data_IF_635356656696
#
_entry.id   IF_635356656696
#
_cell.length_a   1.000
_cell.length_b   1.000
_cell.length_c   1.000
_cell.angle_alpha   90.00
_cell.angle_beta   90.00
_cell.angle_gamma   90.00
#
_symmetry.space_group_name_H-M   'P 1'
#
loop_
_entity.id
_entity.type
_entity.pdbx_description
1 polymer ?
#
# COMPACT_ATOMS: atom_id res chain seq x y z
N UNK A 1 -38.51 27.12 3.92
CA UNK A 1 -37.21 26.85 4.28
C UNK A 1 -36.41 27.87 3.13
N UNK A 2 -35.36 28.39 3.69
CA UNK A 2 -34.28 29.28 2.92
C UNK A 2 -33.22 28.11 2.83
N UNK A 3 -32.86 27.97 1.33
CA UNK A 3 -31.20 27.41 1.00
C UNK A 3 -30.39 28.77 0.50
N UNK A 4 -28.89 28.61 0.93
CA UNK A 4 -28.27 29.90 0.37
C UNK A 4 -27.68 28.73 -0.51
N UNK A 5 -27.47 29.18 -1.34
CA UNK A 5 -26.47 28.21 -3.10
C UNK A 5 -24.79 29.46 -3.34
N UNK A 6 -24.82 30.36 -2.40
CA UNK A 6 -23.28 30.93 -2.62
C UNK A 6 -23.06 31.27 -1.18
N UNK A 7 -21.37 30.47 -1.59
CA UNK A 7 -20.53 30.71 -0.17
C UNK A 7 -19.83 31.79 0.27
N UNK A 8 -19.68 32.43 1.28
CA UNK A 8 -19.28 33.48 1.93
C UNK A 8 -19.97 33.97 3.25
N UNK A 9 -19.94 35.38 3.50
CA UNK A 9 -20.57 36.42 4.69
C UNK A 9 -22.12 36.42 4.35
N UNK A 10 -22.90 36.02 5.23
CA UNK A 10 -24.12 36.42 5.07
C UNK A 10 -25.27 37.28 6.21
N UNK A 11 -25.62 38.05 5.90
CA UNK A 11 -27.07 38.62 6.46
C UNK A 11 -28.19 37.79 6.17
N UNK A 12 -29.14 37.54 7.23
CA UNK A 12 -30.64 37.61 6.48
C UNK A 12 -31.20 38.95 6.81
N UNK A 13 -31.91 39.47 5.89
CA UNK A 13 -32.50 40.68 5.99
C UNK A 13 -33.88 40.44 6.03
N UNK A 14 -34.93 40.58 7.44
CA UNK A 14 -36.67 40.51 7.17
C UNK A 14 -37.16 41.70 7.16
N UNK A 15 -37.92 41.72 6.53
CA UNK A 15 -38.77 43.50 6.07
C UNK A 15 -40.10 42.84 6.42
N UNK A 16 -41.07 43.82 6.55
CA UNK A 16 -42.38 43.86 6.75
C UNK A 16 -43.30 43.97 5.54
N UNK A 17 -44.09 42.78 5.12
CA UNK A 17 -44.90 43.03 3.98
C UNK A 17 -45.59 43.95 3.85
N UNK A 18 -46.00 44.61 4.61
CA UNK A 18 -46.47 45.79 4.51
C UNK A 18 -46.32 47.15 5.72
N UNK A 19 -44.97 47.26 5.56
CA UNK A 19 -44.51 48.67 6.32
C UNK A 19 -42.97 48.75 5.83
N UNK A 20 -42.52 49.66 6.56
CA UNK A 20 -40.79 50.16 6.47
C UNK A 20 -39.97 49.45 7.82
N UNK A 21 -40.46 48.64 8.40
CA UNK A 21 -39.94 47.93 9.47
C UNK A 21 -38.68 47.01 8.91
N UNK A 22 -37.72 46.73 9.00
CA UNK A 22 -36.92 45.76 8.71
C UNK A 22 -35.61 45.53 9.98
N UNK A 23 -35.49 44.26 10.04
CA UNK A 23 -34.41 43.84 11.14
C UNK A 23 -33.81 42.65 9.99
N UNK A 24 -31.89 43.07 10.43
CA UNK A 24 -30.76 42.27 10.10
C UNK A 24 -30.60 41.67 10.74
N UNK A 25 -30.13 39.68 10.67
CA UNK A 25 -29.51 39.23 11.63
C UNK A 25 -27.77 39.39 11.72
N UNK A 26 -27.33 39.19 12.83
CA UNK A 26 -25.36 39.33 12.27
C UNK A 26 -25.39 38.72 11.44
N UNK A 27 -23.90 38.93 10.79
CA UNK A 27 -23.28 38.19 9.60
C UNK A 27 -22.93 36.59 10.24
N UNK A 28 -23.24 35.82 9.50
CA UNK A 28 -22.73 34.66 9.52
C UNK A 28 -22.08 33.83 8.12
N UNK A 29 -21.11 32.97 7.80
CA UNK A 29 -19.93 32.36 7.08
C UNK A 29 -21.06 31.28 6.67
N UNK A 30 -21.15 31.22 5.46
CA UNK A 30 -21.22 29.72 4.35
C UNK A 30 -20.62 29.02 3.51
N UNK A 31 -19.20 28.03 4.10
CA UNK A 31 -19.13 27.51 3.17
C UNK A 31 -19.60 26.74 2.26
N UNK A 32 -18.72 26.42 1.68
CA UNK A 32 -18.83 25.61 0.25
C UNK A 32 -19.19 24.19 0.90
N UNK A 33 -20.22 23.52 0.97
CA UNK A 33 -20.31 22.21 0.55
C UNK A 33 -19.04 20.90 -0.18
N UNK A 34 -19.05 20.05 0.71
CA UNK A 34 -18.06 18.60 -0.08
C UNK A 34 -19.06 17.77 -0.96
N UNK A 35 -18.20 18.14 -2.19
CA UNK A 35 -18.38 16.99 -3.77
C UNK A 35 -18.16 15.65 -2.77
N UNK A 36 -16.86 15.67 -2.92
CA UNK A 36 -16.10 14.21 -2.74
C UNK A 36 -14.72 15.00 -2.31
N UNK A 37 -14.34 13.19 -1.44
CA UNK A 37 -12.93 13.18 -0.88
C UNK A 37 -11.64 12.82 -1.87
N UNK A 38 -10.64 12.63 -1.65
CA UNK A 38 -9.90 11.82 -2.05
C UNK A 38 -8.59 12.08 -1.11
N UNK A 39 -7.50 11.38 -1.08
CA UNK A 39 -6.47 11.12 0.02
C UNK A 39 -5.36 11.22 -1.04
N UNK A 40 -3.91 11.70 -0.57
CA UNK A 40 -3.02 12.16 -1.34
C UNK A 40 -1.47 11.57 -0.21
N UNK A 41 -0.24 12.05 -0.98
CA UNK A 41 0.96 12.75 0.22
C UNK A 41 0.75 13.27 0.63
N UNK A 42 1.26 13.36 2.20
CA UNK A 42 1.62 14.46 2.48
C UNK A 42 1.72 15.78 2.11
N UNK A 43 0.89 17.15 1.87
CA UNK A 43 1.36 18.45 1.41
C UNK A 43 1.51 17.91 0.16
N UNK A 44 1.02 16.64 -0.49
CA UNK A 44 0.95 17.13 -2.34
C UNK A 44 -0.44 17.81 -2.84
N UNK A 45 -0.46 17.41 -3.80
CA UNK A 45 -1.80 18.71 -4.48
C UNK A 45 -2.95 17.55 -4.31
N UNK A 46 -4.09 18.63 -3.76
CA UNK A 46 -5.30 18.26 -3.43
C UNK A 46 -6.33 17.26 -4.16
N UNK A 47 -5.98 17.54 -5.63
CA UNK A 47 -6.59 16.80 -6.79
C UNK A 47 -6.04 15.57 -7.77
N UNK A 48 -4.70 16.31 -8.15
CA UNK A 48 -3.73 15.73 -8.90
C UNK A 48 -2.41 14.85 -7.77
N UNK A 49 -2.56 15.35 -6.12
CA UNK A 49 -1.23 14.48 -5.65
C UNK A 49 -1.26 12.78 -5.99
N UNK A 50 0.20 12.26 -5.95
CA UNK A 50 0.30 10.84 -5.94
C UNK A 50 -0.14 10.08 -4.76
N UNK A 51 -0.30 8.78 -4.54
CA UNK A 51 0.54 8.13 -3.43
C UNK A 51 1.05 7.07 -4.11
N UNK A 52 2.18 7.18 -3.36
CA UNK A 52 3.77 6.39 -3.49
C UNK A 52 3.35 4.95 -2.76
N UNK A 53 4.43 4.13 -3.51
CA UNK A 53 4.53 2.48 -3.17
C UNK A 53 4.71 2.49 -1.34
N UNK A 54 3.62 1.78 -0.81
CA UNK A 54 3.88 1.05 0.82
C UNK A 54 4.09 0.12 0.70
N UNK A 55 5.17 -0.05 2.13
CA UNK A 55 5.29 -1.64 2.53
C UNK A 55 4.48 -1.97 3.14
N UNK A 56 4.00 -3.42 3.02
CA UNK A 56 3.66 -4.14 3.92
C UNK A 56 4.11 -4.21 5.17
N UNK A 57 2.73 -4.02 6.56
CA UNK A 57 3.60 -4.08 7.80
C UNK A 57 4.17 -3.30 8.20
N UNK A 58 4.43 -2.04 7.22
CA UNK A 58 4.97 -0.72 7.88
C UNK A 58 3.63 0.59 8.13
N UNK A 59 3.76 1.32 9.16
CA UNK A 59 3.15 2.54 9.09
C UNK A 59 3.66 3.43 7.92
N UNK A 60 2.24 4.08 7.10
CA UNK A 60 2.61 5.13 6.36
C UNK A 60 1.15 6.26 6.64
N UNK A 61 1.81 7.26 6.39
CA UNK A 61 0.88 8.81 6.42
C UNK A 61 0.57 9.00 4.95
N UNK A 62 -0.65 9.37 4.84
CA UNK A 62 -1.33 10.36 4.03
C UNK A 62 -2.39 11.45 4.30
N UNK A 63 -2.84 12.74 3.52
CA UNK A 63 -3.52 13.50 4.02
C UNK A 63 -4.82 13.30 2.83
N UNK A 64 -5.51 12.67 4.35
CA UNK A 64 -7.37 12.78 3.31
C UNK A 64 -7.85 14.35 2.99
N UNK A 65 -8.21 14.52 1.67
CA UNK A 65 -8.64 16.05 1.64
C UNK A 65 -10.06 15.96 1.53
N UNK A 66 -11.01 16.69 1.50
CA UNK A 66 -12.29 17.13 1.38
C UNK A 66 -12.21 18.13 0.24
N UNK A 67 -12.95 18.08 -0.68
CA UNK A 67 -13.37 18.48 -2.13
C UNK A 67 -14.63 19.33 -2.07
N UNK A 68 -14.64 20.67 -2.66
CA UNK A 68 -16.12 21.41 -3.05
C UNK A 68 -16.55 20.86 -4.64
N UNK A 69 -17.39 21.00 -5.05
CA UNK A 69 -17.86 21.36 -6.62
C UNK A 69 -17.21 21.38 -7.32
N UNK A 70 -16.42 22.68 -7.18
CA UNK A 70 -15.21 23.14 -8.08
C UNK A 70 -13.91 22.19 -8.31
N UNK A 71 -13.45 21.27 -7.28
CA UNK A 71 -12.44 20.66 -6.62
C UNK A 71 -11.34 21.10 -5.93
N UNK A 72 -11.63 22.23 -5.68
CA UNK A 72 -11.02 23.25 -4.60
C UNK A 72 -11.04 22.58 -2.79
N UNK A 73 -10.45 22.72 -2.27
CA UNK A 73 -10.39 22.51 -0.67
C UNK A 73 -11.55 22.91 -0.04
N UNK A 74 -12.44 21.71 0.59
CA UNK A 74 -13.81 22.81 1.19
C UNK A 74 -13.51 22.49 2.25
N UNK A 75 -12.45 24.20 2.82
CA UNK A 75 -11.73 24.51 3.77
C UNK A 75 -12.68 24.66 5.45
N UNK A 76 -14.44 25.08 5.04
CA UNK A 76 -14.89 24.49 6.26
C UNK A 76 -15.57 23.35 6.68
N UNK A 77 -14.92 22.14 5.98
CA UNK A 77 -15.92 20.72 6.20
C UNK A 77 -15.48 20.61 7.76
N UNK A 78 -16.03 20.64 8.79
CA UNK A 78 -15.81 19.52 9.92
C UNK A 78 -16.57 18.32 9.97
N UNK A 79 -16.21 17.29 10.47
CA UNK A 79 -17.06 15.88 10.53
C UNK A 79 -16.22 14.47 10.70
N UNK A 80 -16.85 13.17 11.18
CA UNK A 80 -16.40 12.38 11.15
C UNK A 80 -16.17 11.45 9.51
N UNK A 81 -15.34 11.36 8.89
CA UNK A 81 -15.34 10.58 8.59
C UNK A 81 -13.93 9.08 8.56
N UNK A 82 -14.82 7.90 8.20
CA UNK A 82 -14.33 6.58 7.53
C UNK A 82 -13.44 6.04 6.41
N UNK A 83 -12.18 5.82 6.94
CA UNK A 83 -10.91 5.86 5.85
C UNK A 83 -10.52 4.44 5.82
N UNK A 84 -10.81 3.41 4.51
CA UNK A 84 -10.35 1.92 4.34
C UNK A 84 -9.51 2.41 3.32
N UNK A 85 -8.80 1.53 3.21
CA UNK A 85 -7.68 0.78 1.77
C UNK A 85 -8.80 -0.28 1.42
N UNK A 86 -9.15 -0.30 -0.06
CA UNK A 86 -9.53 -1.34 -1.00
C UNK A 86 -9.43 -1.77 -2.02
N UNK A 87 -9.05 -2.48 -2.21
CA UNK A 87 -8.88 -3.44 -3.46
C UNK A 87 -9.16 -2.92 -5.04
N UNK A 88 -8.60 -2.63 -5.85
CA UNK A 88 -8.82 -1.64 -6.97
C UNK A 88 -8.32 -2.95 -8.46
N UNK A 89 -7.60 -4.32 -7.77
CA UNK A 89 -7.34 -5.10 -8.62
C UNK A 89 -8.41 -5.35 -10.21
N UNK A 90 -9.74 -5.78 -9.68
CA UNK A 90 -10.96 -5.70 -10.62
C UNK A 90 -11.31 -4.89 -11.14
N UNK A 91 -11.17 -3.53 -10.76
CA UNK A 91 -12.05 -1.94 -11.01
C UNK A 91 -13.00 -1.97 -10.94
N UNK A 92 -14.02 -1.25 -11.17
CA UNK A 92 -15.84 -0.99 -10.42
C UNK A 92 -15.86 0.16 -9.75
N UNK A 93 -17.23 0.36 -9.17
CA UNK A 93 -17.30 1.25 -8.56
C UNK A 93 -16.54 1.41 -7.20
N UNK A 94 -16.27 2.58 -6.29
CA UNK A 94 -15.18 3.07 -5.34
C UNK A 94 -16.25 1.95 -4.52
N UNK A 95 -17.46 2.44 -4.15
CA UNK A 95 -18.30 1.66 -3.07
C UNK A 95 -18.36 0.54 -3.40
N UNK A 96 -17.77 -0.64 -4.23
CA UNK A 96 -18.41 -1.85 -4.44
C UNK A 96 -16.37 -2.81 -3.89
N UNK A 97 -15.69 -1.67 -4.48
CA UNK A 97 -14.67 -2.27 -4.18
C UNK A 97 -14.21 -3.63 -2.86
N UNK A 98 -13.84 -4.24 -2.64
CA UNK A 98 -13.49 -5.23 -1.54
C UNK A 98 -12.49 -4.48 -0.88
N UNK A 99 -12.94 -4.82 1.10
CA UNK A 99 -11.92 -4.28 1.66
C UNK A 99 -10.96 -4.42 2.01
N UNK A 100 -9.88 -3.98 2.03
CA UNK A 100 -8.31 -4.39 2.66
C UNK A 100 -8.06 -4.28 4.15
N UNK A 101 -8.26 -3.18 4.41
CA UNK A 101 -8.17 -2.51 5.76
C UNK A 101 -9.07 -1.81 5.80
N UNK A 102 -9.65 -1.31 7.22
CA UNK A 102 -10.01 0.03 7.75
C UNK A 102 -9.61 0.40 8.88
N UNK A 103 -8.89 2.13 9.03
CA UNK A 103 -8.38 2.19 9.90
C UNK A 103 -9.65 3.15 10.87
N UNK A 104 -8.94 3.91 11.87
CA UNK A 104 -9.71 4.63 13.05
C UNK A 104 -10.58 6.00 11.93
N UNK A 105 -11.48 6.14 12.29
CA UNK A 105 -12.25 7.11 11.79
C UNK A 105 -11.60 8.49 12.18
N UNK A 106 -11.69 9.57 11.21
CA UNK A 106 -10.97 10.43 11.34
C UNK A 106 -11.34 11.70 11.35
N UNK A 107 -11.43 12.78 12.36
CA UNK A 107 -12.41 13.59 12.73
C UNK A 107 -11.85 14.70 11.98
N UNK A 108 -12.23 15.68 10.99
CA UNK A 108 -12.09 16.92 10.83
C UNK A 108 -12.34 17.90 11.34
N UNK A 109 -11.56 19.05 12.00
CA UNK A 109 -11.95 19.99 12.53
C UNK A 109 -12.34 21.46 11.33
N UNK A 110 -11.81 22.84 12.01
CA UNK A 110 -12.15 23.74 11.65
C UNK A 110 -10.36 24.02 11.10
N UNK A 111 -9.40 23.70 11.80
CA UNK A 111 -8.33 23.66 11.71
C UNK A 111 -7.77 23.41 10.75
N UNK A 112 -7.98 22.07 10.07
CA UNK A 112 -7.93 21.21 8.91
C UNK A 112 -7.95 22.38 8.05
N UNK A 113 -8.80 23.09 7.71
CA UNK A 113 -9.41 23.70 6.40
C UNK A 113 -9.60 23.13 4.93
N UNK A 114 -10.13 21.68 5.41
CA UNK A 114 -10.33 20.59 4.00
C UNK A 114 -9.20 19.83 3.80
N UNK A 115 -7.98 19.80 4.71
CA UNK A 115 -6.78 18.81 4.32
C UNK A 115 -6.68 17.92 5.93
N UNK A 116 -6.78 16.73 6.25
CA UNK A 116 -6.48 16.00 7.23
C UNK A 116 -5.64 15.36 7.56
N UNK A 117 -4.37 15.04 7.99
CA UNK A 117 -3.44 14.55 8.15
C UNK A 117 -4.35 12.88 8.77
N UNK A 118 -3.85 11.66 8.25
CA UNK A 118 -4.59 11.06 8.61
C UNK A 118 -3.73 10.17 9.69
N UNK A 119 -4.43 9.74 10.80
CA UNK A 119 -3.80 9.25 12.23
C UNK A 119 -3.35 7.72 11.60
N UNK A 120 -2.16 8.01 12.59
CA UNK A 120 -1.38 6.89 12.74
C UNK A 120 -1.71 6.18 14.01
N UNK A 121 -1.28 4.17 13.94
CA UNK A 121 -1.03 3.65 13.26
C UNK A 121 -1.99 3.16 11.69
N UNK A 122 -1.35 3.55 10.52
CA UNK A 122 -2.07 3.12 9.04
C UNK A 122 -1.07 1.96 8.59
N UNK A 123 -1.47 1.08 8.81
CA UNK A 123 -0.66 -0.29 8.50
C UNK A 123 -1.82 -1.75 7.59
N UNK A 124 -0.82 -2.09 6.56
CA UNK A 124 -1.53 -3.50 6.08
C UNK A 124 -0.72 -4.20 5.73
N UNK A 125 -0.95 -5.53 6.81
CA UNK A 125 -0.27 -6.49 6.56
C UNK A 125 0.48 -7.47 4.84
N UNK A 126 -0.41 -6.99 4.12
CA UNK A 126 -0.24 -8.12 3.08
C UNK A 126 0.19 -7.13 1.84
N UNK A 127 0.50 -7.96 1.02
CA UNK A 127 0.90 -7.07 -0.52
C UNK A 127 -0.44 -7.13 -1.32
N UNK A 128 -0.45 -6.20 -2.05
CA UNK A 128 -1.84 -5.24 -3.07
C UNK A 128 -0.97 -4.35 -4.44
N UNK A 129 -0.97 -5.10 -5.98
CA UNK A 129 -0.54 -4.42 -6.44
C UNK A 129 -1.57 -3.24 -6.47
N UNK A 130 -2.51 -3.24 -6.59
CA UNK A 130 -3.68 -2.16 -6.90
C UNK A 130 -4.72 -1.69 -5.42
N UNK A 131 -4.43 -0.80 -5.14
CA UNK A 131 -4.89 -0.38 -3.43
C UNK A 131 -5.66 1.40 -3.94
N UNK A 132 -6.58 1.40 -3.24
CA UNK A 132 -7.16 2.65 -3.49
C UNK A 132 -7.91 3.04 -1.84
N UNK A 133 -7.60 4.25 -1.90
CA UNK A 133 -8.16 4.88 -0.58
C UNK A 133 -9.60 5.28 -0.27
N UNK A 134 -10.62 4.65 0.06
CA UNK A 134 -12.04 4.87 0.25
C UNK A 134 -12.15 5.46 1.40
N UNK A 135 -13.14 7.10 1.40
CA UNK A 135 -13.06 7.51 2.52
C UNK A 135 -14.91 7.92 2.39
N UNK A 136 -16.12 7.69 3.28
CA UNK A 136 -17.07 7.72 3.55
C UNK A 136 -17.57 8.59 4.71
N UNK A 137 -18.05 9.41 4.36
CA UNK A 137 -19.05 10.36 4.94
C UNK A 137 -20.36 10.51 5.16
N UNK A 138 -21.19 10.83 6.32
CA UNK A 138 -20.86 10.81 7.75
C UNK A 138 -20.22 9.12 8.06
N UNK A 139 -19.17 8.96 9.25
CA UNK A 139 -18.61 7.60 9.43
C UNK A 139 -19.85 6.57 9.22
N UNK A 140 -20.87 7.44 10.38
CA UNK A 140 -21.80 6.11 10.66
C UNK A 140 -22.37 5.77 9.90
N UNK A 141 -23.08 6.66 8.93
CA UNK A 141 -24.23 6.50 8.04
C UNK A 141 -23.97 7.34 6.75
N UNK A 142 -22.55 6.72 5.98
CA UNK A 142 -22.22 7.05 4.53
C UNK A 142 -23.15 7.69 4.00
N UNK A 143 -23.44 8.91 3.49
CA UNK A 143 -24.50 9.58 2.12
C UNK A 143 -23.24 9.66 1.39
N UNK A 144 -22.05 10.26 1.30
CA UNK A 144 -20.93 10.41 0.37
C UNK A 144 -20.09 9.04 0.41
N UNK A 145 -19.49 8.82 -0.54
CA UNK A 145 -18.23 7.59 -0.71
C UNK A 145 -17.41 8.34 -1.77
N UNK A 146 -16.45 8.46 -1.68
CA UNK A 146 -15.03 8.83 -2.62
C UNK A 146 -14.27 8.16 -2.57
N UNK A 147 -13.28 7.60 -3.28
CA UNK A 147 -12.15 7.00 -3.58
C UNK A 147 -11.30 8.20 -4.18
N UNK A 148 -9.79 7.57 -3.37
CA UNK A 148 -8.98 8.49 -4.35
C UNK A 148 -8.49 8.33 -5.56
N UNK A 149 -8.24 9.80 -6.05
CA UNK A 149 -7.78 10.09 -7.51
C UNK A 149 -6.67 8.77 -8.17
N UNK A 150 -5.73 8.99 -7.28
CA UNK A 150 -4.87 7.69 -7.69
C UNK A 150 -4.74 6.50 -7.00
N UNK A 151 -4.35 5.51 -7.65
CA UNK A 151 -3.99 4.13 -6.89
C UNK A 151 -2.69 3.86 -6.73
N UNK A 152 -2.34 2.98 -5.57
CA UNK A 152 -1.17 2.58 -5.20
C UNK A 152 -0.67 1.19 -4.83
N UNK A 153 -0.08 1.10 -5.08
CA UNK A 153 1.05 -0.48 -4.49
C UNK A 153 1.18 -0.63 -2.99
N UNK A 154 1.24 -1.79 -2.46
CA UNK A 154 1.88 -1.95 -1.26
C UNK A 154 2.53 -3.20 -1.34
N UNK A 155 4.00 -3.10 -1.70
CA UNK A 155 4.77 -4.37 -1.84
C UNK A 155 5.49 -4.93 -0.40
N UNK A 156 6.00 -6.40 -0.19
CA UNK A 156 6.70 -6.78 0.69
C UNK A 156 8.24 -5.81 0.97
N UNK A 157 8.15 -6.07 2.03
CA UNK A 157 9.42 -5.08 2.79
C UNK A 157 10.38 -5.89 2.34
N UNK A 158 10.79 -7.25 2.32
CA UNK A 158 11.72 -8.47 1.32
C UNK A 158 11.35 -9.52 1.25
N UNK A 159 12.52 -10.25 0.51
CA UNK A 159 12.38 -11.90 0.12
C UNK A 159 13.62 -12.18 0.61
N UNK A 160 13.07 -13.41 1.47
CA UNK A 160 14.20 -14.75 1.58
C UNK A 160 14.07 -15.49 0.84
N UNK A 161 14.81 -16.50 0.83
CA UNK A 161 15.99 -17.65 0.16
C UNK A 161 16.04 -18.96 0.91
N UNK A 162 15.50 -19.95 0.56
CA UNK A 162 15.83 -21.06 1.52
C UNK A 162 16.26 -22.30 0.04
N UNK A 163 17.59 -22.66 0.11
CA UNK A 163 18.05 -23.74 -0.68
C UNK A 163 18.42 -24.89 -0.22
N UNK A 164 17.45 -25.73 -0.96
CA UNK A 164 17.70 -26.96 -0.36
C UNK A 164 17.81 -28.25 -1.21
N UNK A 165 18.72 -29.09 -1.12
CA UNK A 165 18.77 -30.55 -1.73
C UNK A 165 18.10 -31.66 -1.24
N UNK A 166 17.08 -32.34 -1.87
CA UNK A 166 16.43 -33.55 -2.02
C UNK A 166 16.98 -34.89 -2.00
N UNK A 167 18.31 -34.81 -2.46
CA UNK A 167 18.60 -35.93 -3.49
C UNK A 167 19.99 -36.17 -2.56
N UNK A 168 20.82 -35.48 -2.26
CA UNK A 168 22.53 -35.80 -2.34
C UNK A 168 22.98 -37.77 -2.17
N UNK A 169 22.11 -38.06 -0.85
CA UNK A 169 22.91 -38.90 0.23
C UNK A 169 21.85 -40.11 -0.06
N UNK A 170 20.66 -39.87 0.69
CA UNK A 170 19.69 -40.40 1.06
C UNK A 170 18.09 -39.70 0.15
N UNK A 171 18.05 -40.67 -0.63
CA UNK A 171 16.37 -40.38 -1.25
C UNK A 171 15.15 -39.69 -0.25
N UNK A 172 14.69 -38.97 -0.59
CA UNK A 172 13.71 -38.02 0.14
C UNK A 172 14.31 -37.64 1.19
N UNK A 173 15.27 -36.96 1.77
CA UNK A 173 16.01 -36.70 2.89
C UNK A 173 16.86 -35.01 2.26
N UNK A 174 15.50 -34.26 2.70
CA UNK A 174 15.90 -32.92 2.12
C UNK A 174 17.02 -32.08 3.52
N UNK A 175 18.18 -31.32 3.22
CA UNK A 175 18.99 -30.52 3.94
C UNK A 175 18.44 -29.30 3.53
N UNK A 176 19.67 -28.10 4.19
CA UNK A 176 19.48 -26.91 3.80
C UNK A 176 20.84 -26.50 2.86
N UNK A 177 20.83 -26.26 1.54
CA UNK A 177 22.82 -26.06 1.16
C UNK A 177 23.14 -24.52 1.69
N UNK A 178 23.50 -24.78 3.01
CA UNK A 178 24.14 -23.25 3.94
C UNK A 178 25.33 -23.41 4.38
N UNK A 179 26.36 -23.22 3.89
CA UNK A 179 27.81 -22.92 4.43
C UNK A 179 28.06 -21.87 5.04
N UNK A 180 28.71 -21.29 6.29
CA UNK A 180 28.63 -20.26 6.98
C UNK A 180 30.29 -19.86 6.00
N UNK A 181 30.90 -20.63 5.25
CA UNK A 181 32.49 -19.53 4.88
C UNK A 181 32.69 -21.13 3.86
N UNK A 182 33.46 -20.09 2.95
CA UNK A 182 33.99 -21.14 2.14
C UNK A 182 34.81 -22.32 1.97
N UNK A 183 35.85 -22.60 3.48
CA UNK A 183 36.31 -23.29 4.01
C UNK A 183 35.52 -24.55 4.75
N UNK A 184 34.25 -24.35 4.79
CA UNK A 184 33.14 -25.69 4.82
C UNK A 184 33.20 -26.81 3.47
N UNK A 185 32.82 -27.82 4.33
CA UNK A 185 32.57 -28.97 3.51
C UNK A 185 31.52 -28.87 2.27
N UNK A 186 31.80 -29.30 1.10
CA UNK A 186 31.08 -29.05 0.16
C UNK A 186 29.58 -30.01 0.39
N UNK A 187 28.44 -28.86 0.16
CA UNK A 187 27.26 -29.45 0.59
C UNK A 187 25.92 -30.02 -0.75
N UNK A 188 26.72 -29.87 -2.03
CA UNK A 188 25.91 -30.10 -2.70
C UNK A 188 26.73 -30.74 -4.12
N UNK A 189 26.46 -31.91 -5.11
CA UNK A 189 27.23 -32.22 -6.23
C UNK A 189 26.84 -31.48 -7.88
N UNK A 190 28.28 -31.40 -8.43
CA UNK A 190 28.11 -30.80 -9.31
C UNK A 190 26.27 -31.28 -10.08
N UNK A 191 25.74 -31.04 -11.14
CA UNK A 191 24.46 -32.00 -12.10
C UNK A 191 23.23 -32.55 -11.08
N UNK A 192 23.39 -32.23 -9.62
CA UNK A 192 22.06 -32.53 -9.23
C UNK A 192 21.19 -31.60 -9.00
N UNK A 193 19.86 -31.78 -9.25
CA UNK A 193 18.91 -31.26 -8.35
C UNK A 193 18.69 -30.00 -7.44
N UNK A 194 18.60 -29.04 -7.66
CA UNK A 194 18.02 -28.19 -5.96
C UNK A 194 16.80 -27.41 -6.21
N UNK A 195 16.36 -27.36 -4.97
CA UNK A 195 15.18 -26.34 -4.71
C UNK A 195 15.45 -24.80 -3.93
N UNK A 196 14.94 -24.09 -4.52
CA UNK A 196 15.29 -22.75 -4.15
C UNK A 196 13.23 -22.53 -3.33
N UNK A 197 13.40 -22.25 -2.36
CA UNK A 197 11.77 -21.50 -1.90
C UNK A 197 12.29 -20.25 -1.87
N UNK A 198 11.51 -19.10 -2.48
CA UNK A 198 11.34 -17.89 -1.71
C UNK A 198 10.23 -17.47 -0.96
N UNK A 199 10.35 -16.59 0.08
CA UNK A 199 9.10 -16.03 0.64
C UNK A 199 9.33 -14.43 1.11
N UNK A 200 8.17 -13.79 1.00
CA UNK A 200 8.14 -12.36 1.13
C UNK A 200 7.34 -12.25 2.09
N UNK A 201 7.84 -10.96 2.98
CA UNK A 201 7.91 -10.81 4.35
C UNK A 201 7.25 -9.52 4.19
N UNK A 202 6.81 -9.20 4.94
CA UNK A 202 5.86 -7.55 5.58
C UNK A 202 7.14 -7.28 6.31
N UNK A 203 7.00 -5.55 6.55
CA UNK A 203 7.93 -4.87 7.56
C UNK A 203 7.52 -4.42 9.06
N UNK A 204 6.54 -5.04 9.49
CA UNK A 204 6.40 -5.48 10.70
C UNK A 204 7.56 -5.17 11.68
N UNK A 205 7.56 -4.79 13.11
CA UNK A 205 8.79 -5.49 14.39
C UNK A 205 9.21 -6.75 13.73
N UNK A 206 7.87 -7.93 13.96
CA UNK A 206 8.69 -9.14 13.94
C UNK A 206 7.89 -9.49 12.47
N UNK A 207 8.58 -9.65 11.83
CA UNK A 207 8.49 -9.64 9.71
C UNK A 207 7.38 -10.97 9.76
N UNK A 208 6.27 -10.87 9.32
CA UNK A 208 5.65 -11.82 9.17
C UNK A 208 5.38 -12.42 7.56
N UNK A 209 4.97 -13.66 7.03
CA UNK A 209 5.00 -13.75 5.70
C UNK A 209 3.60 -12.92 5.31
N UNK A 210 3.78 -12.23 4.25
CA UNK A 210 2.96 -11.21 3.42
C UNK A 210 2.52 -12.30 2.26
N UNK A 211 1.10 -12.12 1.74
CA UNK A 211 0.21 -12.80 0.74
C UNK A 211 0.19 -12.36 -0.35
N UNK A 212 -0.68 -12.39 -1.69
CA UNK A 212 -1.21 -11.52 -2.29
C UNK A 212 0.06 -11.32 -3.06
N UNK A 213 1.66 -11.23 -3.22
CA UNK A 213 2.59 -11.33 -4.03
C UNK A 213 2.56 -11.44 -4.97
N UNK A 214 2.82 -11.57 -5.75
CA UNK A 214 2.23 -11.51 -7.78
C UNK A 214 3.77 -11.20 -8.61
N UNK A 215 4.70 -10.80 -8.00
CA UNK A 215 6.38 -10.25 -8.72
C UNK A 215 6.87 -11.68 -9.22
N UNK A 216 7.65 -11.17 -9.87
CA UNK A 216 8.85 -12.39 -10.65
C UNK A 216 9.97 -12.06 -10.29
N UNK A 217 10.54 -12.18 -8.97
CA UNK A 217 11.78 -12.31 -8.75
C UNK A 217 12.86 -12.96 -9.82
N UNK A 218 14.49 -12.30 -9.95
CA UNK A 218 15.11 -13.61 -10.25
C UNK A 218 16.37 -14.05 -9.45
N UNK A 219 16.87 -14.66 -8.87
CA UNK A 219 17.57 -14.81 -8.59
C UNK A 219 19.05 -15.06 -9.16
N UNK A 220 20.21 -14.57 -9.07
CA UNK A 220 21.45 -14.61 -9.81
C UNK A 220 22.42 -15.92 -9.43
N UNK A 221 22.99 -16.53 -9.86
CA UNK A 221 23.67 -17.60 -9.75
C UNK A 221 25.12 -16.73 -9.91
N UNK A 222 26.39 -16.11 -8.93
CA UNK A 222 27.09 -16.09 -8.75
C UNK A 222 28.49 -17.01 -8.53
N UNK A 223 29.90 -16.64 -8.68
CA UNK A 223 30.83 -17.80 -8.51
C UNK A 223 31.52 -16.69 -7.34
N UNK A 224 31.90 -17.64 -6.48
CA UNK A 224 32.49 -16.54 -5.22
C UNK A 224 33.94 -17.09 -5.01
N UNK A 225 35.03 -16.49 -5.11
CA UNK A 225 36.67 -16.21 -5.25
C UNK A 225 36.46 -16.30 -3.68
N UNK A 226 36.78 -16.75 -2.76
CA UNK A 226 36.73 -16.68 -1.45
C UNK A 226 35.68 -16.44 -0.77
N UNK A 227 35.20 -15.35 0.09
CA UNK A 227 34.24 -14.68 0.48
C UNK A 227 33.61 -13.73 -0.30
N UNK A 228 34.34 -13.43 -1.08
CA UNK A 228 33.56 -12.27 -2.21
C UNK A 228 33.00 -12.95 -3.75
N UNK A 229 31.91 -13.11 -4.10
CA UNK A 229 31.02 -13.53 -4.82
C UNK A 229 30.57 -12.19 -5.56
N UNK A 230 31.46 -12.08 -6.90
CA UNK A 230 31.51 -10.98 -8.06
C UNK A 230 31.23 -11.26 -9.40
N UNK A 231 31.30 -12.90 -9.70
CA UNK A 231 30.85 -13.05 -11.04
C UNK A 231 29.65 -13.71 -11.46
N UNK A 232 28.39 -13.45 -12.00
CA UNK A 232 27.37 -13.56 -12.60
C UNK A 232 27.28 -15.19 -13.48
N UNK A 233 26.94 -16.02 -13.09
CA UNK A 233 27.47 -17.24 -14.01
C UNK A 233 26.00 -17.41 -14.37
N UNK A 234 24.82 -16.99 -14.11
CA UNK A 234 23.43 -17.34 -14.69
C UNK A 234 22.86 -16.03 -13.79
N UNK A 235 21.74 -16.54 -14.44
CA UNK A 235 19.64 -15.41 -14.31
C UNK A 235 19.21 -17.19 -13.55
N UNK A 236 17.96 -17.33 -12.60
CA UNK A 236 17.35 -18.28 -12.29
C UNK A 236 16.02 -17.83 -12.32
N UNK A 237 15.02 -17.88 -12.94
CA UNK A 237 13.26 -17.19 -12.68
C UNK A 237 13.07 -18.67 -11.56
N UNK A 238 12.46 -17.33 -10.72
CA UNK A 238 11.77 -18.25 -9.91
C UNK A 238 10.33 -18.32 -10.00
N UNK A 239 9.46 -19.22 -9.64
CA UNK A 239 8.31 -19.73 -9.94
C UNK A 239 7.47 -18.70 -9.78
N UNK A 240 6.03 -18.44 -10.51
CA UNK A 240 5.29 -17.92 -10.36
C UNK A 240 4.39 -17.84 -8.84
N UNK A 241 4.36 -16.69 -8.42
CA UNK A 241 3.84 -16.99 -7.62
C UNK A 241 2.23 -16.91 -7.37
N UNK A 242 1.56 -17.73 -6.53
CA UNK A 242 -0.04 -17.80 -6.75
C UNK A 242 -0.99 -16.82 -5.54
N UNK A 243 -1.85 -16.21 -5.87
CA UNK A 243 -2.31 -15.33 -5.40
C UNK A 243 -2.75 -16.61 -3.76
N UNK A 244 -2.81 -15.38 -2.71
CA UNK A 244 -2.63 -16.13 -1.53
C UNK A 244 -1.53 -17.02 -1.18
N UNK A 245 -1.03 -17.11 -1.88
CA UNK A 245 1.06 -17.45 -1.24
C UNK A 245 1.74 -16.68 -0.96
N UNK A 246 2.45 -16.70 0.41
CA UNK A 246 3.78 -16.16 0.80
C UNK A 246 5.00 -16.72 0.13
N UNK A 247 4.93 -17.71 -0.39
CA UNK A 247 5.78 -18.44 -0.89
C UNK A 247 6.10 -19.02 -2.31
N UNK A 248 7.19 -19.32 -3.12
CA UNK A 248 7.42 -20.17 -4.05
C UNK A 248 8.01 -20.90 -3.97
N UNK A 249 8.04 -22.48 -4.51
CA UNK A 249 9.34 -22.95 -4.62
C UNK A 249 9.69 -23.57 -6.17
N UNK A 250 10.67 -23.57 -6.59
CA UNK A 250 11.40 -24.13 -7.83
C UNK A 250 11.82 -24.90 -7.56
N UNK A 251 11.84 -25.85 -8.09
CA UNK A 251 13.19 -27.02 -8.54
C UNK A 251 13.73 -26.69 -9.77
N UNK A 252 15.47 -26.59 -9.56
CA UNK A 252 16.34 -26.12 -10.87
C UNK A 252 17.24 -27.47 -11.14
N UNK A 253 16.74 -28.14 -12.41
CA UNK A 253 17.79 -29.20 -12.47
C UNK A 253 18.77 -28.19 -13.83
N UNK A 254 20.42 -28.73 -12.62
CA UNK A 254 21.63 -27.80 -12.94
C UNK A 254 22.84 -28.77 -13.42
N UNK A 255 23.09 -28.59 -14.58
CA UNK A 255 24.10 -29.08 -14.94
C UNK A 255 25.67 -28.30 -14.73
N UNK A 256 26.64 -28.64 -13.50
CA UNK A 256 27.60 -27.61 -13.05
C UNK A 256 27.64 -27.43 -11.74
N UNK A 257 28.86 -26.73 -11.21
CA UNK A 257 28.59 -26.17 -10.04
C UNK A 257 27.92 -25.09 -9.18
N UNK A 258 27.48 -25.19 -8.63
CA UNK A 258 27.11 -24.05 -7.51
C UNK A 258 27.48 -23.45 -7.00
N UNK A 259 28.08 -22.34 -6.79
CA UNK A 259 29.13 -21.94 -5.54
C UNK A 259 27.96 -21.12 -4.71
N UNK A 260 27.40 -20.18 -5.09
CA UNK A 260 26.05 -19.30 -4.21
C UNK A 260 25.19 -18.83 -5.29
N UNK A 261 24.01 -18.86 -4.48
CA UNK A 261 22.45 -18.03 -5.01
C UNK A 261 22.53 -16.88 -4.12
N UNK A 262 22.81 -15.62 -5.12
CA UNK A 262 22.46 -14.45 -4.23
C UNK A 262 21.55 -13.97 -4.83
N UNK A 263 20.90 -12.81 -3.68
CA UNK A 263 19.75 -11.77 -4.39
C UNK A 263 20.23 -10.59 -4.20
N UNK A 264 20.03 -9.41 -5.13
CA UNK A 264 20.25 -8.18 -5.37
C UNK A 264 20.00 -7.56 -3.65
N UNK A 265 20.80 -6.60 -3.00
CA UNK A 265 20.82 -6.28 -1.89
C UNK A 265 19.43 -5.37 -1.57
N UNK A 266 18.75 -5.45 -0.57
CA UNK A 266 17.74 -4.91 0.07
C UNK A 266 17.71 -3.35 -0.79
N UNK A 267 17.09 -3.07 -0.98
CA UNK A 267 16.63 -1.66 -1.85
C UNK A 267 16.69 -1.27 -3.35
N UNK A 268 16.85 -2.45 -3.87
CA UNK A 268 16.43 -2.38 -5.58
C UNK A 268 15.10 -2.79 -5.69
N UNK A 269 14.53 -1.78 -6.07
CA UNK A 269 13.08 -1.50 -6.27
C UNK A 269 12.59 -2.61 -7.28
N UNK A 270 12.12 -3.44 -7.59
CA UNK A 270 11.69 -4.46 -8.13
C UNK A 270 10.34 -4.10 -8.52
N UNK A 271 10.16 -2.91 -10.21
CA UNK A 271 9.44 -2.17 -10.07
C UNK A 271 7.97 -3.42 -11.01
#
# INVERSE_FOLDING_TARGET
SVTISSTGNCTLTATRTSGTESGTSNTFSVAAAVASFNAVEPAADPVSGKIYTKVAGQDFALDIVALNASSTLATGFTGIVAVEIVDNSSGGACAGLPLIAAFTNQTFVAGDSGRHALTAPNTVANVYRNAKVRIKSPAASPTLTSCSGDNFAIRPASLSFAVTDTDRTTAGTGRTLNNSTIASTTVHNAGRPFTITATAYNGAGTPAITINYDGSPTAVLTTCGGDACTATTGTLTLGTWSAGAGTVTTTYPLSGEILEVRMPAAGTVIA
#
